data_IF_231709444715
#
_entry.id   IF_231709444715
#
_cell.length_a   1.000
_cell.length_b   1.000
_cell.length_c   1.000
_cell.angle_alpha   90.00
_cell.angle_beta   90.00
_cell.angle_gamma   90.00
#
_symmetry.space_group_name_H-M   'P 1'
#
loop_
_entity.id
_entity.type
_entity.pdbx_description
1 polymer ?
#
# COMPACT_ATOMS: atom_id res chain seq x y z
N UNK A 1 13.36 16.04 2.89
CA UNK A 1 13.19 16.13 1.64
C UNK A 1 12.78 16.88 1.48
N UNK A 2 12.62 17.96 0.65
CA UNK A 2 11.51 18.88 -0.15
C UNK A 2 11.13 18.86 -1.59
N UNK A 3 9.66 19.07 -1.32
CA UNK A 3 9.09 18.83 -2.49
C UNK A 3 9.50 20.07 -3.76
N UNK A 4 9.72 19.45 -4.48
CA UNK A 4 10.37 19.51 -6.22
C UNK A 4 9.66 20.66 -7.23
N UNK A 5 8.23 20.94 -6.39
CA UNK A 5 7.52 22.18 -6.96
C UNK A 5 7.26 23.23 -5.65
N UNK A 6 7.52 23.48 -4.42
CA UNK A 6 7.02 24.18 -3.56
C UNK A 6 8.53 24.04 -2.54
N UNK A 7 8.28 24.96 -1.55
CA UNK A 7 8.95 24.67 0.12
C UNK A 7 8.49 23.94 0.95
N UNK A 8 7.55 23.12 0.91
CA UNK A 8 6.84 22.24 1.72
C UNK A 8 7.89 21.15 1.93
N UNK A 9 7.77 19.82 2.77
CA UNK A 9 8.56 18.83 3.07
C UNK A 9 7.65 17.75 1.90
N UNK A 10 8.20 16.83 1.48
CA UNK A 10 8.18 15.82 0.62
C UNK A 10 7.42 14.73 1.37
N UNK A 11 6.25 14.33 0.97
CA UNK A 11 5.34 12.99 1.62
C UNK A 11 5.38 12.16 0.83
N UNK A 12 5.48 12.24 -0.65
CA UNK A 12 5.35 11.30 -1.39
C UNK A 12 6.27 10.84 -2.30
N UNK A 13 6.61 9.90 -2.57
CA UNK A 13 8.18 9.61 -3.82
C UNK A 13 7.37 8.89 -4.79
N UNK A 14 7.49 9.27 -6.49
CA UNK A 14 7.10 9.13 -7.26
C UNK A 14 7.66 8.20 -8.40
N UNK A 15 8.20 7.36 -8.86
CA UNK A 15 8.83 6.67 -9.74
C UNK A 15 8.08 6.35 -11.00
N UNK A 16 8.24 7.22 -12.43
CA UNK A 16 7.73 6.55 -13.61
C UNK A 16 8.85 6.59 -14.77
N UNK A 17 8.23 5.99 -15.73
CA UNK A 17 8.86 5.15 -17.21
C UNK A 17 8.56 6.03 -18.14
N UNK A 18 9.97 7.08 -18.28
CA UNK A 18 8.95 8.11 -19.45
C UNK A 18 10.47 8.23 -20.68
N UNK A 19 10.03 7.17 -21.51
CA UNK A 19 11.14 6.63 -22.42
C UNK A 19 11.40 5.30 -21.88
N UNK A 20 11.33 4.46 -21.30
CA UNK A 20 11.76 3.72 -20.95
C UNK A 20 12.92 3.69 -19.96
N UNK A 21 13.05 5.26 -19.53
CA UNK A 21 13.99 5.47 -18.24
C UNK A 21 13.54 6.28 -16.77
N UNK A 22 13.84 5.49 -15.74
CA UNK A 22 13.19 5.51 -14.46
C UNK A 22 13.68 7.09 -14.31
N UNK A 23 12.29 7.84 -14.09
CA UNK A 23 12.26 9.35 -13.18
C UNK A 23 11.84 9.28 -11.71
N UNK A 24 12.72 9.91 -10.81
CA UNK A 24 11.98 9.89 -9.44
C UNK A 24 11.48 11.50 -9.05
N UNK A 25 10.45 11.24 -8.33
CA UNK A 25 10.07 12.75 -7.92
C UNK A 25 9.25 12.71 -6.54
N UNK A 26 9.56 14.41 -5.96
CA UNK A 26 9.47 14.09 -4.31
C UNK A 26 8.36 15.27 -4.18
N UNK A 27 7.69 14.79 -4.16
CA UNK A 27 6.51 15.52 -3.94
C UNK A 27 5.99 16.10 -2.48
N UNK A 28 5.02 16.96 -2.29
CA UNK A 28 4.06 17.58 -0.97
C UNK A 28 2.89 16.63 -1.54
N UNK A 29 1.76 16.66 -0.84
CA UNK A 29 0.67 15.97 -1.00
C UNK A 29 -0.25 16.95 -1.74
N UNK A 30 -0.22 18.14 -2.01
CA UNK A 30 -0.92 19.06 -2.86
C UNK A 30 -0.49 18.45 -4.13
N UNK A 31 0.86 18.51 -3.99
CA UNK A 31 1.38 18.71 -5.66
C UNK A 31 1.49 17.12 -6.24
N UNK A 32 1.75 16.10 -5.27
CA UNK A 32 1.12 14.72 -5.44
C UNK A 32 -0.36 14.79 -6.04
N UNK A 33 -1.30 14.96 -5.57
CA UNK A 33 -2.59 14.93 -5.96
C UNK A 33 -3.03 15.45 -7.13
N UNK A 34 -2.26 16.82 -7.43
CA UNK A 34 -2.40 17.37 -8.80
C UNK A 34 -1.76 16.67 -10.05
N UNK A 35 -0.34 16.11 -9.72
CA UNK A 35 -0.10 15.50 -10.65
C UNK A 35 -0.24 13.66 -11.11
N UNK A 36 -0.71 13.05 -9.99
CA UNK A 36 -1.45 11.54 -10.48
C UNK A 36 -2.75 11.90 -10.94
N UNK A 37 -3.73 13.45 -10.90
CA UNK A 37 -4.64 14.06 -11.55
C UNK A 37 -4.14 14.15 -12.59
N UNK A 38 -3.23 14.51 -13.27
CA UNK A 38 -3.27 14.72 -14.58
C UNK A 38 -2.78 13.90 -15.49
N UNK A 39 -1.65 12.52 -14.36
CA UNK A 39 -1.12 11.73 -15.07
C UNK A 39 -2.18 10.48 -15.68
N UNK A 40 -3.51 10.51 -14.81
CA UNK A 40 -4.54 9.38 -15.19
C UNK A 40 -5.25 9.61 -16.68
N UNK A 41 -4.78 10.07 -17.41
CA UNK A 41 -5.29 10.56 -18.46
C UNK A 41 -4.69 9.73 -19.98
N UNK A 42 -3.35 9.33 -19.63
CA UNK A 42 -2.36 8.75 -20.84
C UNK A 42 -1.67 7.75 -19.99
N UNK A 43 -2.10 6.32 -21.31
CA UNK A 43 -1.37 5.06 -20.67
C UNK A 43 -1.85 4.18 -19.31
N UNK A 44 -3.29 3.99 -19.12
CA UNK A 44 -3.73 2.64 -18.52
C UNK A 44 -3.85 1.45 -19.42
N UNK A 45 -3.20 0.80 -20.35
CA UNK A 45 -3.63 -0.42 -20.84
C UNK A 45 -3.98 -1.56 -20.09
N UNK A 46 -4.99 -1.45 -20.37
CA UNK A 46 -5.87 -2.56 -18.88
C UNK A 46 -6.11 -3.86 -18.79
N UNK A 47 -4.55 -4.25 -18.95
CA UNK A 47 -4.10 -5.72 -19.46
C UNK A 47 -3.78 -6.44 -18.37
N UNK A 48 -3.04 -6.10 -18.10
CA UNK A 48 -1.84 -7.15 -17.27
C UNK A 48 -1.31 -6.96 -15.49
N UNK A 49 -1.99 -5.90 -15.36
CA UNK A 49 -1.57 -5.65 -13.43
C UNK A 49 -2.59 -6.31 -12.70
N UNK A 50 -4.05 -5.76 -12.83
CA UNK A 50 -5.16 -6.11 -12.42
C UNK A 50 -5.59 -7.43 -12.60
N UNK A 51 -5.07 -8.18 -13.55
CA UNK A 51 -5.18 -10.10 -13.73
C UNK A 51 -4.13 -10.03 -12.61
N UNK A 52 -2.96 -9.97 -12.87
CA UNK A 52 -1.58 -10.47 -11.67
C UNK A 52 -2.12 -9.93 -10.59
N UNK A 53 -2.34 -8.93 -10.34
CA UNK A 53 -2.93 -8.92 -8.37
C UNK A 53 -4.29 -9.57 -8.90
N UNK A 54 -5.18 -9.77 -9.22
CA UNK A 54 -6.27 -10.48 -9.21
C UNK A 54 -6.38 -12.21 -9.05
N UNK A 55 -5.20 -13.13 -9.85
CA UNK A 55 -4.37 -13.86 -9.70
C UNK A 55 -4.09 -13.99 -8.27
N UNK A 56 -3.15 -13.17 -8.04
CA UNK A 56 -2.74 -13.11 -6.43
C UNK A 56 -3.46 -13.35 -5.54
N UNK A 57 -4.25 -12.62 -5.84
CA UNK A 57 -5.28 -12.48 -4.48
C UNK A 57 -6.38 -13.94 -4.34
N UNK A 58 -6.65 -14.22 -5.45
CA UNK A 58 -7.47 -15.77 -5.58
C UNK A 58 -6.46 -16.91 -5.09
N UNK A 59 -5.23 -16.88 -5.50
CA UNK A 59 -4.01 -17.73 -5.25
C UNK A 59 -3.91 -17.97 -3.14
N UNK A 60 -3.97 -16.52 -3.19
CA UNK A 60 -3.78 -16.32 -1.40
C UNK A 60 -4.92 -16.81 -1.14
N UNK A 61 -6.45 -16.53 -1.68
CA UNK A 61 -7.40 -17.20 -1.21
C UNK A 61 -7.91 -18.62 -1.28
N UNK A 62 -7.16 -19.17 -2.02
CA UNK A 62 -6.55 -20.84 -1.92
C UNK A 62 -6.25 -20.97 -0.39
N UNK A 63 -5.33 -20.18 -0.10
CA UNK A 63 -4.28 -20.75 1.46
C UNK A 63 -5.10 -20.57 2.08
N UNK A 64 -5.77 -19.54 2.46
CA UNK A 64 -7.23 -19.26 3.77
C UNK A 64 -7.46 -20.23 4.32
N UNK A 65 -7.81 -21.24 3.67
CA UNK A 65 -8.37 -22.69 4.51
C UNK A 65 -7.17 -23.10 5.71
N UNK A 66 -6.03 -22.99 5.68
CA UNK A 66 -5.55 -23.85 6.91
C UNK A 66 -4.71 -22.38 7.91
N UNK A 67 -5.02 -21.13 6.91
CA UNK A 67 -4.88 -19.47 7.99
C UNK A 67 -5.73 -19.32 8.85
N UNK A 68 -6.75 -19.78 8.70
CA UNK A 68 -8.11 -19.33 9.63
C UNK A 68 -7.93 -20.12 10.74
N UNK A 69 -7.62 -21.31 10.84
CA UNK A 69 -7.00 -21.98 12.35
C UNK A 69 -6.20 -21.19 13.04
N UNK A 70 -4.99 -21.29 12.66
CA UNK A 70 -4.01 -20.70 12.91
C UNK A 70 -3.82 -19.33 13.15
N UNK A 71 -4.80 -18.25 12.62
CA UNK A 71 -5.29 -16.96 12.56
C UNK A 71 -6.08 -16.92 14.26
N UNK A 72 -6.72 -18.35 14.20
CA UNK A 72 -7.67 -17.79 15.53
C UNK A 72 -7.08 -18.31 16.77
N UNK A 73 -5.84 -19.48 16.64
CA UNK A 73 -5.01 -19.12 18.01
C UNK A 73 -4.30 -18.28 17.59
N UNK A 74 -3.61 -17.46 17.00
CA UNK A 74 -2.88 -16.18 17.36
C UNK A 74 -3.81 -15.03 18.09
N UNK A 75 -5.15 -15.03 17.42
CA UNK A 75 -5.93 -14.19 18.21
C UNK A 75 -6.57 -14.29 19.52
N UNK A 76 -5.94 -15.71 20.24
CA UNK A 76 -5.98 -15.77 21.65
C UNK A 76 -4.95 -15.33 22.74
N UNK A 77 -3.56 -14.84 21.66
CA UNK A 77 -2.61 -14.33 22.21
C UNK A 77 -2.68 -12.93 22.76
N UNK A 78 -2.52 -12.99 24.19
CA UNK A 78 -2.33 -11.56 25.08
C UNK A 78 -0.88 -11.14 24.73
N UNK A 79 -0.79 -9.90 24.90
CA UNK A 79 0.26 -9.30 25.12
C UNK A 79 0.89 -9.31 26.45
N UNK A 80 2.07 -9.89 27.36
CA UNK A 80 2.22 -9.73 28.50
C UNK A 80 2.92 -8.41 29.08
N UNK A 81 2.88 -7.41 28.40
CA UNK A 81 3.34 -6.19 29.05
C UNK A 81 2.33 -5.43 28.84
N UNK A 82 1.41 -4.98 27.61
CA UNK A 82 -0.06 -4.51 28.28
C UNK A 82 -1.23 -5.21 27.86
N UNK A 83 -0.95 -6.16 27.63
CA UNK A 83 -2.48 -7.27 28.11
C UNK A 83 -3.64 -7.35 27.16
N UNK A 84 -3.23 -6.37 25.93
CA UNK A 84 -4.01 -6.52 24.65
C UNK A 84 -4.07 -7.92 23.96
N UNK A 85 -5.25 -8.45 23.53
CA UNK A 85 -4.68 -9.25 22.33
C UNK A 85 -4.64 -9.21 21.03
N UNK A 86 -4.22 -10.05 20.42
CA UNK A 86 -3.73 -9.73 18.90
C UNK A 86 -4.46 -9.42 17.77
N UNK A 87 -6.13 -10.06 18.25
CA UNK A 87 -7.38 -9.82 17.81
C UNK A 87 -7.70 -8.25 17.77
N UNK A 88 -7.32 -7.91 18.91
CA UNK A 88 -7.56 -5.98 19.36
C UNK A 88 -6.73 -5.20 18.69
N UNK A 89 -5.35 -5.98 18.93
CA UNK A 89 -4.53 -5.22 18.32
C UNK A 89 -4.65 -4.76 16.53
N UNK A 90 -4.89 -5.89 15.85
CA UNK A 90 -5.45 -6.00 14.50
C UNK A 90 -6.64 -4.92 14.36
N UNK A 91 -7.19 -4.85 14.99
CA UNK A 91 -8.81 -4.74 14.78
C UNK A 91 -8.77 -2.92 15.35
N UNK A 92 -7.83 -2.61 15.76
CA UNK A 92 -7.84 -0.90 16.01
C UNK A 92 -6.91 -0.44 15.26
N UNK A 93 -5.88 -1.12 14.43
CA UNK A 93 -5.47 -0.48 13.45
C UNK A 93 -4.48 -0.20 13.71
N UNK A 94 -3.34 -0.23 12.33
CA UNK A 94 -1.66 0.44 12.71
C UNK A 94 -2.08 1.36 13.35
N UNK A 95 -0.69 1.35 13.98
CA UNK A 95 0.20 2.90 15.01
C UNK A 95 0.78 3.47 13.46
N UNK A 96 -0.05 4.48 12.95
CA UNK A 96 0.60 5.47 11.72
C UNK A 96 1.28 6.62 12.65
#
# INVERSE_FOLDING_TARGET
MKCQKCDKPATFHITELTGGKPVELHLCEDHAREYLAASGSEDTSPGSMASLLAQHIMAQKMQVGQTAQELAELDQQSCPFCGITFFEFRNQGRLG
#
